data_IF_245060296589
#
_entry.id   IF_245060296589
#
_cell.length_a   1.000
_cell.length_b   1.000
_cell.length_c   1.000
_cell.angle_alpha   90.00
_cell.angle_beta   90.00
_cell.angle_gamma   90.00
#
_symmetry.space_group_name_H-M   'P 1'
#
loop_
_entity.id
_entity.type
_entity.pdbx_description
1 polymer ?
#
# COMPACT_ATOMS: atom_id res chain seq x y z
N UNK A 1 12.19 6.39 5.32
CA UNK A 1 11.33 5.82 4.32
C UNK A 1 10.38 4.40 4.23
N UNK A 2 9.63 3.77 4.44
CA UNK A 2 8.78 2.62 3.89
C UNK A 2 8.82 2.51 2.38
N UNK A 3 9.16 1.61 1.97
CA UNK A 3 9.50 1.74 0.51
C UNK A 3 8.76 -0.09 0.30
N UNK A 4 7.55 -0.49 -0.22
CA UNK A 4 7.33 -1.80 -0.24
C UNK A 4 5.84 -2.48 -0.97
N UNK A 5 5.87 -3.87 -1.50
CA UNK A 5 4.81 -4.36 -1.31
C UNK A 5 3.85 -4.40 -0.90
N UNK A 6 2.56 -5.05 -1.34
CA UNK A 6 1.44 -5.77 -0.67
C UNK A 6 1.07 -6.84 -1.41
N UNK A 7 1.29 -8.19 -1.56
CA UNK A 7 1.22 -9.20 -2.57
C UNK A 7 0.74 -10.51 -1.68
N UNK A 8 -0.05 -11.12 -3.08
CA UNK A 8 -0.88 -12.02 -2.65
C UNK A 8 0.07 -13.41 -2.60
N UNK A 9 0.89 -14.02 -1.97
CA UNK A 9 1.00 -15.42 -1.94
C UNK A 9 0.07 -16.65 -2.40
N UNK A 10 0.97 -17.62 -2.63
CA UNK A 10 -0.04 -18.97 -3.08
C UNK A 10 -0.74 -19.49 -2.23
N UNK A 11 -0.94 -19.30 -0.71
CA UNK A 11 -1.88 -19.73 -0.05
C UNK A 11 -3.19 -18.92 0.22
N UNK A 12 -3.57 -17.47 -0.54
CA UNK A 12 -4.30 -16.83 -1.14
C UNK A 12 -4.33 -15.33 0.18
N UNK A 13 -3.18 -15.72 1.03
CA UNK A 13 -2.63 -14.36 2.00
C UNK A 13 -2.19 -13.74 1.66
N UNK A 14 -2.21 -12.36 1.73
CA UNK A 14 -1.25 -11.13 1.39
C UNK A 14 0.21 -11.00 2.35
N UNK A 15 1.38 -10.33 1.97
CA UNK A 15 2.25 -10.84 2.81
C UNK A 15 3.07 -9.17 2.05
N UNK A 16 4.11 -8.80 3.04
CA UNK A 16 4.95 -7.56 2.81
C UNK A 16 6.23 -8.05 1.97
N UNK A 17 6.94 -6.80 1.43
CA UNK A 17 8.01 -7.58 0.44
C UNK A 17 8.84 -5.99 0.04
N UNK A 18 9.95 -6.04 1.09
CA UNK A 18 10.31 -5.12 0.63
C UNK A 18 11.09 -4.24 -0.66
N UNK A 19 10.77 -3.58 -1.21
CA UNK A 19 11.15 -3.30 -2.63
C UNK A 19 12.83 -2.37 -2.33
N UNK A 20 13.62 -3.20 -3.15
CA UNK A 20 15.08 -2.60 -2.72
C UNK A 20 15.14 -0.88 -2.64
N UNK A 21 16.20 -0.52 -1.44
CA UNK A 21 15.75 1.24 -1.87
C UNK A 21 17.23 1.84 -1.68
N UNK A 22 18.38 0.46 -2.32
CA UNK A 22 19.64 1.17 -2.18
C UNK A 22 19.86 1.28 -3.40
N UNK A 23 20.85 1.89 -3.01
CA UNK A 23 22.05 2.89 -4.69
C UNK A 23 21.76 1.75 -5.63
N UNK A 24 21.43 2.14 -6.80
CA UNK A 24 21.19 0.82 -7.99
C UNK A 24 19.85 0.37 -7.82
N UNK A 25 19.20 0.67 -7.21
CA UNK A 25 17.50 -0.43 -7.36
C UNK A 25 16.90 0.47 -8.46
N UNK A 26 16.47 -0.97 -9.27
CA UNK A 26 15.42 -0.29 -9.98
C UNK A 26 13.74 0.18 -10.03
N UNK A 27 13.51 0.21 -8.91
CA UNK A 27 12.52 1.30 -8.90
C UNK A 27 13.17 3.11 -8.28
N UNK A 28 13.99 3.20 -8.09
CA UNK A 28 14.67 4.43 -8.25
C UNK A 28 15.24 4.55 -9.19
N UNK A 29 15.27 6.03 -9.93
CA UNK A 29 15.19 6.91 -11.42
C UNK A 29 14.86 5.85 -12.36
N UNK A 30 14.00 5.23 -12.25
CA UNK A 30 12.69 4.39 -13.09
C UNK A 30 11.51 5.44 -12.88
N UNK A 31 10.94 5.94 -14.60
CA UNK A 31 9.81 6.09 -14.65
C UNK A 31 8.70 4.51 -14.67
N UNK A 32 7.64 5.52 -14.13
CA UNK A 32 6.68 4.44 -14.08
C UNK A 32 5.78 4.88 -14.23
N UNK A 33 4.54 4.54 -15.24
CA UNK A 33 3.28 5.17 -15.87
C UNK A 33 2.70 4.56 -14.87
N UNK A 34 1.81 5.65 -14.64
CA UNK A 34 0.52 5.35 -13.87
C UNK A 34 -0.77 6.11 -14.41
N UNK A 35 -2.12 5.10 -14.84
CA UNK A 35 -3.28 5.34 -15.61
C UNK A 35 -4.27 6.93 -15.27
N UNK A 36 -4.17 6.94 -13.46
CA UNK A 36 -4.14 7.78 -13.04
C UNK A 36 -4.19 8.38 -11.60
N UNK A 37 -3.73 9.21 -11.29
CA UNK A 37 -3.41 9.62 -10.15
C UNK A 37 -4.54 10.58 -8.97
N UNK A 38 -4.49 10.02 -7.83
CA UNK A 38 -5.34 10.08 -7.12
C UNK A 38 -5.31 10.90 -5.60
N UNK A 39 -5.89 12.11 -5.40
CA UNK A 39 -5.74 12.37 -3.77
C UNK A 39 -7.07 12.34 -3.39
N UNK A 40 -6.59 11.55 -1.64
CA UNK A 40 -8.01 11.22 -0.99
C UNK A 40 -7.76 11.38 0.44
N UNK A 41 -8.64 11.66 1.11
CA UNK A 41 -8.54 12.18 2.67
C UNK A 41 -9.55 11.34 3.29
N UNK A 42 -9.19 9.87 3.37
CA UNK A 42 -9.57 9.20 4.20
C UNK A 42 -10.08 9.54 5.72
N UNK A 43 -9.47 10.25 6.19
CA UNK A 43 -9.42 10.32 7.81
C UNK A 43 -9.32 9.35 8.76
N UNK A 44 -10.11 9.13 8.73
CA UNK A 44 -10.55 7.86 10.38
C UNK A 44 -11.47 6.69 9.90
N UNK A 45 -11.75 6.23 8.42
CA UNK A 45 -12.78 5.42 8.28
C UNK A 45 -12.59 3.80 8.77
N UNK A 46 -14.05 3.60 9.08
CA UNK A 46 -13.72 2.35 9.73
C UNK A 46 -13.90 0.89 8.58
N UNK A 47 -14.43 1.46 7.37
CA UNK A 47 -15.23 0.39 6.37
C UNK A 47 -13.18 -0.45 5.77
N UNK A 48 -12.33 0.18 5.64
CA UNK A 48 -11.04 -0.36 5.91
C UNK A 48 -10.76 -1.40 7.08
N UNK A 49 -11.13 -1.40 8.30
CA UNK A 49 -10.74 -2.54 9.16
C UNK A 49 -10.63 -3.37 8.89
N UNK A 50 -11.98 -4.16 7.77
CA UNK A 50 -11.86 -5.47 7.64
C UNK A 50 -11.50 -6.05 6.64
N UNK A 51 -10.62 -7.24 6.53
CA UNK A 51 -10.04 -7.75 5.59
C UNK A 51 -10.33 -7.73 4.11
N UNK A 52 -9.76 -6.86 3.16
CA UNK A 52 -10.11 -6.59 1.71
C UNK A 52 -9.30 -6.46 0.83
N UNK A 53 -9.52 -6.95 -0.75
CA UNK A 53 -8.24 -6.76 -1.46
C UNK A 53 -8.49 -5.81 -1.79
N UNK A 54 -6.99 -5.18 -2.57
CA UNK A 54 -6.64 -4.00 -3.22
C UNK A 54 -7.90 -4.16 -5.07
N UNK A 55 -8.48 -2.80 -5.02
CA UNK A 55 -9.41 -3.15 -6.20
C UNK A 55 -8.54 -3.18 -7.25
N UNK A 56 -7.30 -2.25 -7.62
CA UNK A 56 -6.45 -2.51 -8.62
C UNK A 56 -4.93 -2.65 -7.92
N UNK A 57 -4.25 -3.32 -9.02
CA UNK A 57 -2.59 -2.86 -8.76
C UNK A 57 -2.60 -1.19 -8.78
N UNK A 58 -2.25 -0.72 -8.16
CA UNK A 58 -2.11 0.54 -7.48
C UNK A 58 -0.71 0.90 -6.12
N UNK A 59 -0.04 1.95 -6.78
CA UNK A 59 1.01 3.04 -5.63
C UNK A 59 0.06 3.86 -4.40
N UNK A 60 0.62 4.03 -3.37
CA UNK A 60 -0.01 4.41 -2.07
C UNK A 60 0.92 5.23 -1.79
N UNK A 61 0.93 6.70 -1.66
CA UNK A 61 2.06 7.41 -1.08
C UNK A 61 1.60 7.90 -0.11
N UNK A 62 1.46 8.04 1.24
CA UNK A 62 1.24 8.92 2.46
C UNK A 62 2.07 10.13 2.77
N UNK A 63 0.59 10.80 2.61
CA UNK A 63 1.14 12.21 2.64
C UNK A 63 1.01 13.07 3.72
N UNK A 64 -0.07 12.65 4.61
CA UNK A 64 0.12 13.24 6.33
C UNK A 64 -0.82 12.35 6.43
N UNK A 65 -1.23 12.37 8.00
CA UNK A 65 -1.68 11.17 8.80
C UNK A 65 -0.55 10.26 8.74
N UNK A 66 -1.53 8.79 9.12
CA UNK A 66 -1.25 7.54 9.23
C UNK A 66 -1.92 6.67 8.92
N UNK A 67 -1.90 5.47 8.31
CA UNK A 67 -2.10 4.01 8.18
C UNK A 67 -1.67 2.68 8.88
N UNK A 68 -2.25 1.82 9.73
CA UNK A 68 -2.23 0.88 9.65
C UNK A 68 -1.96 -0.32 8.99
N UNK A 69 -1.49 -1.21 8.35
CA UNK A 69 -1.83 -2.03 7.08
C UNK A 69 -1.43 -3.17 8.21
N UNK A 70 -2.83 -4.26 8.31
CA UNK A 70 -2.24 -5.94 8.66
C UNK A 70 -2.19 -6.53 7.15
N UNK A 71 -1.71 -7.97 7.19
CA UNK A 71 -1.23 -9.12 6.62
C UNK A 71 -1.68 -9.92 6.98
N UNK A 72 -1.58 -11.20 6.27
CA UNK A 72 -1.91 -12.09 6.70
C UNK A 72 -1.36 -13.40 7.31
N UNK A 73 -0.32 -13.19 7.30
CA UNK A 73 0.59 -13.71 8.50
C UNK A 73 0.86 -12.93 9.56
N UNK A 74 0.14 -12.09 10.15
CA UNK A 74 0.28 -11.27 11.31
C UNK A 74 0.75 -9.76 11.48
N UNK A 75 2.00 -10.15 10.41
CA UNK A 75 2.58 -8.58 10.18
C UNK A 75 1.96 -7.67 10.03
N UNK A 76 1.98 -6.52 11.08
CA UNK A 76 1.73 -4.93 11.21
C UNK A 76 2.23 -4.08 11.11
N UNK A 77 2.42 -3.24 9.53
CA UNK A 77 3.06 -2.01 9.68
C UNK A 77 2.23 -0.43 9.45
N UNK A 78 2.81 0.32 9.97
CA UNK A 78 2.50 1.96 10.34
C UNK A 78 3.05 2.64 8.88
N UNK A 79 2.35 3.33 8.25
CA UNK A 79 2.84 4.06 7.24
C UNK A 79 2.42 5.62 7.40
N UNK A 80 3.68 6.70 7.72
CA UNK A 80 3.01 7.89 7.71
C UNK A 80 3.56 8.97 6.70
N UNK A 81 4.22 9.76 7.03
CA UNK A 81 4.21 10.70 5.73
C UNK A 81 5.67 10.32 4.76
N UNK A 82 5.25 10.38 3.75
CA UNK A 82 6.50 9.82 2.82
C UNK A 82 6.75 8.04 2.10
N UNK A 83 5.99 7.53 3.51
CA UNK A 83 6.05 6.06 2.82
C UNK A 83 5.34 5.68 2.09
N UNK A 84 5.66 4.51 0.77
CA UNK A 84 5.01 4.19 0.19
C UNK A 84 4.91 2.51 0.30
N UNK A 85 3.79 2.03 -0.33
CA UNK A 85 3.63 1.17 -0.23
C UNK A 85 2.87 0.43 -2.32
N UNK A 86 3.35 -0.21 -2.36
CA UNK A 86 2.48 -0.73 -3.80
C UNK A 86 1.55 -1.64 -3.47
N UNK A 87 0.52 -1.60 -3.65
CA UNK A 87 -0.67 -2.94 -3.39
C UNK A 87 -0.62 -3.76 -4.33
N UNK A 88 -1.00 -4.97 -4.56
CA UNK A 88 -0.78 -5.72 -5.23
C UNK A 88 -1.84 -7.08 -5.28
N UNK A 89 -1.88 -7.03 -4.33
CA UNK A 89 -2.90 -8.18 -3.64
C UNK A 89 -4.28 -8.03 -3.64
N UNK A 90 -4.73 -8.09 -5.36
CA UNK A 90 -5.68 -7.88 -5.99
C UNK A 90 -6.97 -8.82 -5.61
N UNK A 91 -6.40 -10.42 -5.63
CA UNK A 91 -6.79 -11.75 -5.06
C UNK A 91 -6.91 -12.32 -3.41
N UNK A 92 -7.44 -13.12 -3.13
CA UNK A 92 -6.98 -13.72 -1.84
C UNK A 92 -7.97 -13.06 -0.68
N UNK A 93 -7.26 -13.00 0.47
CA UNK A 93 -7.87 -12.41 1.73
C UNK A 93 -7.51 -11.04 1.63
N UNK A 94 -7.04 -10.39 1.03
CA UNK A 94 -5.80 -9.16 1.41
C UNK A 94 -5.27 -8.98 2.79
N UNK A 95 -5.63 -7.58 2.73
CA UNK A 95 -5.15 -6.96 4.01
C UNK A 95 -6.36 -6.19 4.78
N UNK A 96 -5.72 -5.54 6.01
CA UNK A 96 -6.72 -4.48 6.51
C UNK A 96 -5.99 -3.69 6.49
N UNK A 97 -6.63 -1.82 6.84
CA UNK A 97 -6.23 -0.68 6.86
C UNK A 97 -6.76 -0.30 8.06
N UNK A 98 -6.18 0.38 8.96
CA UNK A 98 -6.68 1.42 9.71
C UNK A 98 -6.33 2.93 9.63
N UNK A 99 -6.81 3.49 8.77
CA UNK A 99 -6.62 5.14 8.66
C UNK A 99 -6.37 6.21 10.06
N UNK A 100 -5.27 6.98 10.34
CA UNK A 100 -5.52 7.87 11.33
C UNK A 100 -5.60 9.06 10.82
N UNK A 101 -6.26 9.93 10.63
CA UNK A 101 -5.93 11.32 10.12
C UNK A 101 -5.61 10.98 8.44
N UNK A 102 -5.98 10.09 7.89
CA UNK A 102 -4.91 9.53 6.82
C UNK A 102 -5.56 10.51 5.38
N UNK A 103 -4.57 11.08 4.85
CA UNK A 103 -4.73 11.67 3.29
C UNK A 103 -3.40 11.13 2.58
N UNK A 104 -4.03 10.63 1.24
CA UNK A 104 -2.80 9.92 0.58
C UNK A 104 -2.57 10.43 -0.78
N UNK A 105 -2.19 9.97 -1.92
CA UNK A 105 -1.87 9.81 -3.05
C UNK A 105 -1.93 8.67 -3.44
N UNK A 106 -2.40 8.00 -4.74
CA UNK A 106 -2.54 6.71 -5.14
C UNK A 106 -2.68 6.63 -6.60
N UNK A 107 -1.94 6.35 -7.18
CA UNK A 107 -1.62 5.87 -8.79
C UNK A 107 -1.67 4.59 -9.27
N UNK A 108 -2.74 4.47 -9.88
CA UNK A 108 -3.28 3.56 -10.80
C UNK A 108 -2.64 3.09 -12.05
N UNK A 109 -1.80 1.37 -11.71
CA UNK A 109 -0.98 1.11 -12.43
C UNK A 109 -1.92 0.48 -14.28
N UNK A 110 -3.21 0.32 -14.04
CA UNK A 110 -4.32 -0.30 -14.68
C UNK A 110 -5.87 0.57 -15.11
#
# INVERSE_FOLDING_TARGET
MQFCRIYTGGDGKSYFEELDQREGSKFFLTSLAVKALIFKNDMNREDLHRWHTAPRRQWCITLSGSVEIGVGDGTVRTFGPGDVFLAEDVTGQGHTAKPKNWIRAFGHLE
#
